data_IF_062246172305
#
_entry.id   IF_062246172305
#
_cell.length_a   1.000
_cell.length_b   1.000
_cell.length_c   1.000
_cell.angle_alpha   90.00
_cell.angle_beta   90.00
_cell.angle_gamma   90.00
#
_symmetry.space_group_name_H-M   'P 1'
#
loop_
_entity.id
_entity.type
_entity.pdbx_description
1 polymer ?
#
# COMPACT_ATOMS: atom_id res chain seq x y z
N UNK A 1 18.93 -47.86 18.01
CA UNK A 1 18.80 -46.97 17.06
C UNK A 1 17.67 -45.62 17.09
N UNK A 2 18.03 -45.01 18.62
CA UNK A 2 17.66 -43.83 19.33
C UNK A 2 18.05 -42.80 18.68
N UNK A 3 19.47 -42.69 18.18
CA UNK A 3 20.17 -41.57 17.93
C UNK A 3 19.98 -40.52 17.00
N UNK A 4 19.74 -41.36 15.55
CA UNK A 4 19.05 -40.96 14.50
C UNK A 4 17.92 -39.91 13.90
N UNK A 5 17.07 -40.16 14.98
CA UNK A 5 15.77 -39.49 14.93
C UNK A 5 16.25 -37.88 15.09
N UNK A 6 16.90 -37.31 16.29
CA UNK A 6 16.83 -36.37 16.17
C UNK A 6 17.72 -35.22 15.28
N UNK A 7 18.92 -35.90 14.56
CA UNK A 7 19.39 -35.33 13.51
C UNK A 7 18.70 -34.81 12.83
N UNK A 8 17.35 -34.88 12.03
CA UNK A 8 16.43 -35.23 11.24
C UNK A 8 15.15 -34.03 11.71
N UNK A 9 14.88 -34.35 12.95
CA UNK A 9 14.10 -33.05 13.46
C UNK A 9 14.91 -31.35 13.42
N UNK A 10 16.35 -31.10 13.84
CA UNK A 10 16.90 -29.90 13.70
C UNK A 10 16.77 -29.30 12.46
N UNK A 11 17.19 -30.20 11.31
CA UNK A 11 17.18 -28.79 10.07
C UNK A 11 15.75 -29.11 9.58
N UNK A 12 14.48 -29.47 9.58
CA UNK A 12 13.16 -29.69 9.90
C UNK A 12 12.51 -27.87 10.34
N UNK A 13 13.32 -28.16 11.80
CA UNK A 13 12.84 -26.93 12.64
C UNK A 13 13.76 -25.29 11.61
N UNK A 14 14.98 -25.32 11.34
CA UNK A 14 15.64 -24.25 10.98
C UNK A 14 15.17 -24.26 9.58
N UNK A 15 14.49 -24.98 8.79
CA UNK A 15 13.93 -24.57 7.85
C UNK A 15 12.54 -23.48 8.09
N UNK A 16 11.66 -24.11 8.84
CA UNK A 16 10.56 -23.28 9.05
C UNK A 16 11.26 -21.57 9.24
N UNK A 17 12.05 -21.67 10.56
CA UNK A 17 12.62 -20.53 10.89
C UNK A 17 13.25 -19.44 9.91
N UNK A 18 13.87 -20.32 8.60
CA UNK A 18 14.50 -19.51 7.50
C UNK A 18 13.16 -18.94 6.48
N UNK A 19 11.98 -19.65 6.52
CA UNK A 19 11.25 -18.61 5.93
C UNK A 19 10.44 -17.54 6.13
N UNK A 20 10.34 -17.04 7.52
CA UNK A 20 9.40 -16.40 8.01
C UNK A 20 10.96 -15.30 8.38
N UNK A 21 12.10 -15.28 8.43
CA UNK A 21 13.16 -14.43 8.74
C UNK A 21 13.48 -13.85 6.80
N UNK A 22 12.93 -14.79 5.74
CA UNK A 22 13.31 -14.71 4.24
C UNK A 22 12.41 -13.72 3.99
N UNK A 23 10.77 -14.11 4.48
CA UNK A 23 9.76 -12.77 4.21
C UNK A 23 9.87 -11.22 4.65
N UNK A 24 10.51 -11.26 6.05
CA UNK A 24 10.90 -9.97 6.57
C UNK A 24 12.05 -9.69 6.13
N UNK A 25 13.28 -10.35 5.37
CA UNK A 25 14.22 -9.57 4.57
C UNK A 25 13.75 -8.97 3.49
N UNK A 26 12.79 -9.80 2.43
CA UNK A 26 12.38 -9.06 1.33
C UNK A 26 11.48 -7.88 1.81
N UNK A 27 10.17 -8.06 2.91
CA UNK A 27 9.46 -7.02 3.10
C UNK A 27 10.10 -5.67 3.25
N UNK A 28 11.91 -5.60 4.27
CA UNK A 28 12.13 -4.42 4.51
C UNK A 28 12.75 -4.17 3.18
N UNK A 29 13.37 -4.35 2.18
CA UNK A 29 14.07 -3.98 0.73
C UNK A 29 13.07 -3.73 0.37
N UNK A 30 11.66 -4.10 0.16
CA UNK A 30 10.62 -3.38 -0.80
C UNK A 30 10.28 -2.22 -0.15
N UNK A 31 10.27 -1.79 0.96
CA UNK A 31 9.57 -0.97 2.38
C UNK A 31 10.40 0.36 2.28
N UNK A 32 11.25 0.35 1.93
CA UNK A 32 12.58 1.39 1.73
C UNK A 32 12.40 2.16 0.50
N UNK A 33 11.85 1.75 -0.34
CA UNK A 33 11.44 2.36 -1.37
C UNK A 33 10.38 3.16 -1.39
N UNK A 34 9.26 2.72 -0.25
CA UNK A 34 7.81 3.77 -0.04
C UNK A 34 8.46 5.78 0.35
N UNK A 35 9.50 5.59 0.63
CA UNK A 35 10.20 6.54 1.11
C UNK A 35 10.46 7.94 -0.24
N UNK A 36 10.73 7.15 -1.62
CA UNK A 36 11.16 7.67 -2.02
C UNK A 36 9.70 8.96 -2.57
N UNK A 37 10.70 10.39 -3.00
CA UNK A 37 9.71 11.56 -2.91
C UNK A 37 8.38 11.71 -2.19
N UNK A 38 8.64 11.66 -1.15
CA UNK A 38 7.60 12.24 0.39
C UNK A 38 8.32 13.41 0.32
N UNK A 39 9.02 14.06 -0.02
CA UNK A 39 9.49 15.80 0.18
C UNK A 39 8.32 16.60 -0.98
N UNK A 40 7.69 15.20 -2.36
CA UNK A 40 6.73 16.28 -2.77
C UNK A 40 5.34 16.33 -2.15
N UNK A 41 4.83 17.65 -2.87
CA UNK A 41 3.31 18.03 -2.58
C UNK A 41 2.53 18.10 -3.71
N UNK A 42 1.61 17.18 -3.74
CA UNK A 42 0.96 17.31 -5.02
C UNK A 42 -0.98 17.85 -4.98
N UNK A 43 -0.60 19.13 -3.98
CA UNK A 43 -2.31 19.32 -3.72
C UNK A 43 -2.22 20.63 -5.10
N UNK A 44 -1.74 21.16 -5.64
CA UNK A 44 -1.46 21.74 -7.08
C UNK A 44 -1.92 21.08 -8.58
N UNK A 45 -1.69 20.26 -8.25
CA UNK A 45 -1.74 18.97 -9.57
C UNK A 45 -3.07 19.23 -9.77
N UNK A 46 -3.27 19.96 -11.08
CA UNK A 46 -4.92 19.82 -12.25
C UNK A 46 -5.21 18.29 -12.67
N UNK A 47 -5.75 17.73 -12.20
CA UNK A 47 -7.41 16.45 -12.71
C UNK A 47 -8.37 16.82 -13.46
N UNK A 48 -8.05 16.00 -14.29
CA UNK A 48 -9.02 16.01 -15.81
C UNK A 48 -9.98 14.91 -14.99
N UNK A 49 -11.35 15.07 -14.41
CA UNK A 49 -12.20 14.36 -14.39
C UNK A 49 -13.03 13.07 -15.89
N UNK A 50 -13.84 12.24 -15.14
CA UNK A 50 -14.61 11.48 -16.99
C UNK A 50 -15.55 12.54 -17.58
N UNK A 51 -15.89 13.67 -16.88
CA UNK A 51 -16.46 14.69 -17.93
C UNK A 51 -15.81 15.65 -18.42
N UNK A 52 -14.34 15.66 -18.42
CA UNK A 52 -13.58 16.85 -18.55
C UNK A 52 -13.10 18.18 -17.94
N UNK A 53 -14.15 18.20 -16.73
CA UNK A 53 -14.13 19.45 -15.80
C UNK A 53 -12.31 19.56 -15.22
N UNK A 54 -11.51 20.40 -14.88
CA UNK A 54 -10.47 20.34 -14.71
C UNK A 54 -10.39 21.29 -13.24
N UNK A 55 -9.85 20.16 -11.89
CA UNK A 55 -9.81 20.32 -10.64
C UNK A 55 -8.62 20.26 -9.92
N UNK A 56 -8.47 21.05 -9.12
CA UNK A 56 -6.93 20.51 -8.36
C UNK A 56 -7.31 19.62 -7.15
N UNK A 57 -6.17 18.65 -7.30
CA UNK A 57 -5.78 17.74 -6.25
C UNK A 57 -6.46 18.17 -5.06
N UNK A 58 -6.25 18.99 -4.17
CA UNK A 58 -6.59 19.59 -3.10
C UNK A 58 -8.46 19.91 -2.79
N UNK A 59 -8.69 20.46 -3.85
CA UNK A 59 -10.21 20.95 -3.97
C UNK A 59 -11.03 19.42 -4.26
N UNK A 60 -11.16 18.50 -4.65
CA UNK A 60 -11.07 17.05 -4.94
C UNK A 60 -11.19 16.29 -3.82
N UNK A 61 -9.59 16.38 -3.06
CA UNK A 61 -9.67 15.58 -1.91
C UNK A 61 -9.18 15.98 -0.91
N UNK A 62 -9.85 17.28 -0.23
CA UNK A 62 -9.31 18.18 0.52
C UNK A 62 -9.71 17.26 2.25
N UNK A 63 -8.83 17.48 2.88
CA UNK A 63 -8.75 16.96 4.10
C UNK A 63 -9.04 14.91 4.02
N UNK A 64 -9.01 14.31 3.03
CA UNK A 64 -8.63 13.10 2.64
C UNK A 64 -7.45 12.54 2.30
N UNK A 65 -6.99 11.45 3.35
CA UNK A 65 -6.28 10.74 2.91
C UNK A 65 -6.47 9.70 1.58
N UNK A 66 -5.78 9.80 0.25
CA UNK A 66 -6.10 9.36 -0.96
C UNK A 66 -5.29 7.79 -0.84
N UNK A 67 -5.59 6.99 -1.39
CA UNK A 67 -5.36 6.24 -1.67
C UNK A 67 -5.21 6.15 -3.52
N UNK A 68 -4.16 6.89 -4.37
CA UNK A 68 -4.21 6.78 -5.73
C UNK A 68 -3.46 5.68 -6.48
N UNK A 69 -4.13 5.18 -6.92
CA UNK A 69 -3.73 3.99 -8.15
C UNK A 69 -3.49 4.15 -9.56
N UNK A 70 -2.07 4.66 -9.73
CA UNK A 70 -1.99 5.34 -10.82
C UNK A 70 -1.51 4.00 -11.87
N UNK A 71 -2.12 3.76 -13.28
CA UNK A 71 -1.47 2.88 -14.37
C UNK A 71 -1.23 3.80 -15.89
N UNK A 72 -0.66 3.61 -16.54
CA UNK A 72 -0.15 3.48 -18.17
C UNK A 72 -1.26 2.57 -18.92
N UNK A 73 -1.07 2.45 -19.97
CA UNK A 73 -1.70 1.33 -20.94
C UNK A 73 -1.86 0.30 -20.71
N UNK A 74 -1.95 0.10 -19.15
CA UNK A 74 -1.66 -1.51 -18.85
C UNK A 74 -3.10 -1.40 -17.84
N UNK A 75 -4.17 -1.88 -18.30
CA UNK A 75 -5.55 -2.19 -16.96
C UNK A 75 -5.08 -2.94 -16.34
N UNK A 76 -6.10 -3.10 -15.31
CA UNK A 76 -5.84 -4.03 -13.66
C UNK A 76 -5.72 -5.22 -14.67
N UNK A 77 -5.17 -6.50 -13.98
CA UNK A 77 -6.15 -7.81 -14.79
C UNK A 77 -6.88 -7.92 -13.34
N UNK A 78 -7.63 -9.22 -13.39
CA UNK A 78 -8.99 -9.27 -12.98
C UNK A 78 -8.89 -9.10 -11.28
N UNK A 79 -7.57 -10.27 -10.93
CA UNK A 79 -7.24 -10.16 -9.80
C UNK A 79 -6.83 -9.07 -8.72
N UNK A 80 -5.73 -7.75 -9.74
CA UNK A 80 -5.72 -6.47 -9.11
C UNK A 80 -7.17 -5.41 -8.73
N UNK A 81 -8.33 -6.01 -9.58
CA UNK A 81 -9.07 -5.50 -9.72
C UNK A 81 -9.86 -5.95 -8.28
N UNK A 82 -10.34 -6.78 -8.38
CA UNK A 82 -10.96 -7.78 -6.94
C UNK A 82 -9.71 -7.01 -5.54
N UNK A 83 -8.41 -7.26 -5.90
CA UNK A 83 -7.72 -6.69 -4.11
C UNK A 83 -7.91 -5.26 -4.27
N UNK A 84 -8.32 -4.71 -5.06
CA UNK A 84 -8.50 -3.46 -4.86
C UNK A 84 -9.86 -2.85 -4.54
N UNK A 85 -10.95 -3.64 -4.84
CA UNK A 85 -12.63 -3.65 -4.21
C UNK A 85 -12.05 -4.23 -2.97
N UNK A 86 -11.47 -5.27 -2.50
CA UNK A 86 -11.76 -5.66 -1.14
C UNK A 86 -11.42 -4.67 -0.53
N UNK A 87 -10.34 -4.25 -0.56
CA UNK A 87 -9.31 -3.15 -0.27
C UNK A 87 -10.19 -2.18 0.27
N UNK A 88 -10.77 -1.37 -0.96
CA UNK A 88 -12.00 -0.16 -0.86
C UNK A 88 -13.26 -0.89 0.55
N UNK A 89 -13.41 -1.99 0.83
CA UNK A 89 -14.70 -3.05 1.24
C UNK A 89 -14.37 -2.49 2.74
N UNK A 90 -13.10 -2.87 2.94
CA UNK A 90 -11.94 -2.79 4.38
C UNK A 90 -11.94 -1.13 4.66
N UNK A 91 -12.17 -0.66 3.99
CA UNK A 91 -11.76 0.73 4.45
C UNK A 91 -13.15 1.67 4.32
N UNK A 92 -14.40 1.24 3.63
CA UNK A 92 -15.82 1.96 3.55
C UNK A 92 -15.88 2.13 5.15
N UNK A 93 -15.71 2.34 6.00
CA UNK A 93 -15.80 2.70 7.59
C UNK A 93 -15.00 3.88 7.70
N UNK A 94 -14.25 4.02 6.88
CA UNK A 94 -13.25 5.40 7.26
C UNK A 94 -13.35 6.72 6.09
N UNK A 95 -14.06 7.58 6.64
CA UNK A 95 -15.22 8.26 5.46
C UNK A 95 -13.65 9.35 5.59
N UNK A 96 -12.62 9.37 6.02
CA UNK A 96 -11.15 10.42 5.54
C UNK A 96 -10.66 9.92 4.81
N UNK A 97 -10.57 8.37 4.46
CA UNK A 97 -9.87 7.79 3.34
C UNK A 97 -10.64 7.70 1.78
N UNK A 98 -10.08 7.97 0.48
CA UNK A 98 -10.57 7.61 -0.87
C UNK A 98 -9.47 6.93 -1.45
N UNK A 99 -10.42 6.30 -2.48
CA UNK A 99 -9.69 5.37 -3.28
C UNK A 99 -9.84 6.57 -4.68
N UNK A 100 -8.84 7.04 -5.33
CA UNK A 100 -8.92 7.43 -6.65
C UNK A 100 -7.78 6.80 -7.67
N UNK A 101 -8.14 6.33 -8.62
CA UNK A 101 -7.99 6.29 -9.86
C UNK A 101 -7.15 7.27 -11.14
N UNK A 102 -5.95 7.25 -11.49
CA UNK A 102 -5.47 7.86 -12.23
C UNK A 102 -4.51 7.04 -13.81
N UNK A 103 -5.35 7.37 -14.78
CA UNK A 103 -4.93 6.66 -15.99
C UNK A 103 -3.86 8.04 -16.56
N UNK A 104 -2.53 7.76 -16.59
CA UNK A 104 -1.56 8.85 -17.45
C UNK A 104 -1.34 7.90 -18.65
N UNK A 105 -1.69 7.28 -19.02
CA UNK A 105 -2.06 6.58 -21.02
C UNK A 105 -3.48 7.09 -21.23
N UNK A 106 -3.01 7.03 -22.54
CA UNK A 106 -4.00 7.10 -23.85
C UNK A 106 -5.36 6.85 -23.52
N UNK A 107 -5.92 5.61 -23.05
CA UNK A 107 -7.12 5.17 -23.00
C UNK A 107 -7.92 5.69 -22.48
N UNK A 108 -8.66 6.15 -23.13
CA UNK A 108 -10.28 6.85 -22.93
C UNK A 108 -11.45 6.73 -22.10
N UNK A 109 -11.00 5.14 -22.11
CA UNK A 109 -12.69 4.72 -21.93
C UNK A 109 -12.81 3.93 -20.47
N UNK A 110 -11.78 4.91 -19.55
CA UNK A 110 -11.91 4.42 -18.18
C UNK A 110 -12.59 5.46 -17.23
N UNK A 111 -13.17 5.60 -15.95
CA UNK A 111 -13.83 6.57 -15.35
C UNK A 111 -12.46 6.82 -13.89
N UNK A 112 -11.59 7.02 -14.58
CA UNK A 112 -9.97 7.10 -13.99
C UNK A 112 -10.12 8.75 -14.43
N UNK A 113 -9.44 9.59 -13.37
CA UNK A 113 -8.90 10.93 -13.52
C UNK A 113 -7.39 10.69 -14.41
N UNK A 114 -6.94 11.63 -15.31
CA UNK A 114 -6.25 11.81 -16.16
C UNK A 114 -5.44 13.59 -15.51
N UNK A 115 -4.08 13.54 -16.07
CA UNK A 115 -3.27 14.49 -15.96
C UNK A 115 -3.55 15.76 -16.48
N UNK A 116 -3.83 16.94 -16.30
CA UNK A 116 -3.82 18.15 -16.94
C UNK A 116 -2.36 18.21 -17.63
N UNK A 117 -2.14 19.19 -18.72
CA UNK A 117 -1.01 19.37 -19.39
C UNK A 117 -0.75 20.56 -18.85
N UNK A 118 -0.31 20.70 -17.94
CA UNK A 118 0.23 22.18 -17.36
C UNK A 118 1.73 22.30 -16.89
N UNK A 119 2.36 23.07 -16.50
CA UNK A 119 3.83 23.01 -16.01
C UNK A 119 3.97 22.25 -14.34
N UNK A 120 2.64 22.44 -13.58
CA UNK A 120 2.67 21.59 -12.11
C UNK A 120 2.81 20.06 -12.26
N UNK A 121 2.02 20.26 -13.54
CA UNK A 121 1.28 18.62 -13.51
C UNK A 121 2.69 18.18 -14.45
N UNK A 122 3.47 18.44 -14.70
CA UNK A 122 4.51 17.86 -15.64
C UNK A 122 5.67 16.77 -14.70
N UNK A 123 6.03 17.47 -13.70
CA UNK A 123 7.16 16.81 -12.72
C UNK A 123 6.43 15.79 -11.98
N UNK A 124 4.81 15.79 -11.61
CA UNK A 124 4.45 14.46 -10.94
C UNK A 124 4.18 13.48 -12.19
N UNK A 125 4.00 13.84 -13.36
CA UNK A 125 4.40 13.17 -14.74
C UNK A 125 5.57 12.13 -14.86
N UNK A 126 6.78 12.56 -14.44
CA UNK A 126 8.05 12.79 -14.58
C UNK A 126 8.22 11.18 -13.11
N UNK A 127 7.77 11.17 -12.21
CA UNK A 127 7.43 10.60 -11.05
C UNK A 127 6.62 9.49 -11.09
N UNK A 128 5.48 9.25 -12.37
CA UNK A 128 5.06 8.32 -12.88
C UNK A 128 4.69 7.74 -14.11
N UNK A 129 6.63 7.78 -14.43
CA UNK A 129 7.14 6.43 -15.14
C UNK A 129 6.98 5.06 -14.87
N UNK A 130 5.94 4.86 -14.88
CA UNK A 130 5.90 3.25 -14.30
C UNK A 130 5.75 2.20 -15.25
N UNK A 131 6.26 1.24 -15.19
CA UNK A 131 6.00 0.07 -16.22
C UNK A 131 4.41 -0.14 -15.91
N UNK A 132 4.62 -0.53 -14.68
CA UNK A 132 3.56 -1.23 -13.81
C UNK A 132 2.34 -0.74 -12.90
N UNK A 133 1.24 -0.93 -12.88
CA UNK A 133 0.25 -0.06 -11.76
C UNK A 133 0.88 0.48 -11.05
N UNK A 134 0.87 1.29 -10.09
CA UNK A 134 1.55 1.15 -8.91
C UNK A 134 0.51 2.38 -7.72
N UNK A 135 0.69 2.38 -6.43
CA UNK A 135 -0.35 2.71 -6.15
C UNK A 135 0.06 4.12 -5.17
N UNK A 136 0.24 5.25 -4.86
CA UNK A 136 0.42 5.75 -3.99
C UNK A 136 -0.54 6.43 -2.83
N UNK A 137 0.14 6.68 -1.91
CA UNK A 137 -0.63 7.27 -0.81
C UNK A 137 -0.13 8.88 -0.47
N UNK A 138 -1.39 9.49 -0.51
CA UNK A 138 -1.35 10.67 -0.47
C UNK A 138 -1.87 11.47 1.21
N UNK A 139 -0.99 12.15 1.75
CA UNK A 139 -1.60 12.45 2.56
C UNK A 139 -2.75 13.64 2.33
N UNK A 140 -3.36 14.24 3.78
CA UNK A 140 -4.57 15.15 3.93
C UNK A 140 -3.95 16.67 3.61
N UNK A 141 -2.80 17.17 3.54
CA UNK A 141 -2.02 17.91 2.97
C UNK A 141 -1.35 18.22 1.48
N UNK A 142 -1.67 16.95 0.98
CA UNK A 142 -1.51 16.23 -0.32
C UNK A 142 0.05 16.07 -0.63
N UNK A 143 0.82 15.65 0.48
CA UNK A 143 2.19 14.92 0.86
C UNK A 143 1.67 13.48 0.57
N UNK A 144 3.39 13.25 -0.28
CA UNK A 144 3.48 12.00 -0.66
C UNK A 144 3.84 11.27 0.29
N UNK A 145 2.89 10.56 1.10
CA UNK A 145 3.21 9.46 1.97
C UNK A 145 3.65 8.03 2.23
N UNK A 146 3.46 7.73 0.67
CA UNK A 146 3.74 6.56 -0.09
C UNK A 146 4.39 6.56 -1.31
N UNK A 147 5.79 6.39 -2.00
CA UNK A 147 5.50 6.53 -2.99
C UNK A 147 5.84 5.05 -3.83
N UNK A 148 5.16 4.66 -5.17
CA UNK A 148 4.82 3.00 -5.58
C UNK A 148 4.65 2.22 -3.92
N UNK A 149 3.02 2.51 -3.11
CA UNK A 149 3.25 1.93 -1.79
C UNK A 149 2.45 0.31 -2.05
N UNK A 150 2.39 0.37 -0.43
CA UNK A 150 1.90 -1.21 -0.91
C UNK A 150 0.92 -1.65 -1.93
N UNK A 151 0.56 -2.63 -2.37
CA UNK A 151 -0.28 -2.85 -3.36
C UNK A 151 -1.54 -3.53 -2.54
N UNK A 152 -2.76 -3.23 -3.57
CA UNK A 152 -3.51 -3.41 -2.93
C UNK A 152 -3.95 -5.15 -2.17
N UNK A 153 -3.03 -6.44 -2.87
CA UNK A 153 -3.05 -7.15 -2.95
C UNK A 153 -1.66 -7.63 -1.74
N UNK A 154 -1.56 -6.53 -0.73
CA UNK A 154 -0.45 -7.06 -0.06
C UNK A 154 -0.94 -6.39 1.54
N UNK A 155 -1.86 -8.03 1.63
CA UNK A 155 -2.66 -7.71 2.93
C UNK A 155 -2.22 -7.79 3.93
N UNK A 156 -3.13 -7.02 5.34
CA UNK A 156 -2.13 -6.75 6.58
C UNK A 156 -1.42 -5.26 6.07
N UNK A 157 -0.48 -5.44 5.14
CA UNK A 157 0.57 -4.31 5.33
C UNK A 157 0.18 -2.97 4.55
N UNK A 158 -1.13 -3.06 3.54
CA UNK A 158 -1.47 -2.03 2.99
C UNK A 158 -2.72 -1.66 3.55
N UNK A 159 -3.62 -1.99 4.44
CA UNK A 159 -4.10 -2.00 5.58
C UNK A 159 -3.38 -1.10 6.55
N UNK A 160 -2.46 -1.83 7.28
CA UNK A 160 -1.76 -0.96 8.15
C UNK A 160 -1.45 0.64 7.63
N UNK A 161 -0.60 0.72 6.91
CA UNK A 161 0.36 1.85 5.57
C UNK A 161 -1.13 2.79 5.66
N UNK A 162 -2.15 2.63 5.22
CA UNK A 162 -2.73 3.27 4.65
C UNK A 162 -3.66 3.85 5.84
N UNK A 163 -4.07 3.17 7.27
CA UNK A 163 -4.82 2.73 8.28
C UNK A 163 -3.88 4.50 9.11
N UNK A 164 -2.18 3.99 8.94
CA UNK A 164 -1.51 5.41 9.86
C UNK A 164 -1.39 6.52 9.17
N UNK A 165 -1.60 6.60 7.72
CA UNK A 165 -1.38 7.85 6.46
C UNK A 165 -2.34 8.39 7.07
N UNK A 166 -3.36 8.19 7.33
CA UNK A 166 -5.08 9.01 8.11
C UNK A 166 -4.40 10.10 8.94
N UNK A 167 -3.82 9.65 9.85
CA UNK A 167 -2.68 10.16 10.81
C UNK A 167 -1.25 11.10 9.90
N UNK A 168 -1.41 11.20 9.17
CA UNK A 168 -0.37 11.55 8.44
C UNK A 168 1.37 10.80 8.63
N UNK A 169 1.24 9.21 9.07
CA UNK A 169 2.63 8.27 9.18
C UNK A 169 3.00 8.24 8.04
N UNK A 170 4.49 8.38 7.46
CA UNK A 170 5.20 8.01 6.54
C UNK A 170 4.61 6.19 6.37
N UNK A 171 4.74 6.17 4.82
CA UNK A 171 4.79 4.69 4.36
C UNK A 171 5.59 4.17 4.89
N UNK A 172 6.79 3.85 4.54
CA UNK A 172 8.12 3.49 5.38
C UNK A 172 8.19 2.70 7.09
N UNK A 173 7.83 4.29 7.57
CA UNK A 173 7.80 4.19 8.75
C UNK A 173 6.63 2.89 9.57
N UNK A 174 5.73 2.99 9.25
CA UNK A 174 4.18 2.19 9.28
C UNK A 174 4.35 1.12 8.55
N UNK A 175 5.25 0.54 7.79
CA UNK A 175 5.63 -0.34 7.02
C UNK A 175 6.50 -1.06 8.22
N UNK A 176 7.63 -0.75 8.43
CA UNK A 176 8.54 -0.59 9.64
C UNK A 176 8.23 -1.34 10.87
N UNK A 177 7.34 -0.61 11.35
CA UNK A 177 6.12 -0.72 12.47
C UNK A 177 5.71 -1.74 12.71
N UNK A 178 4.98 -2.38 11.33
CA UNK A 178 3.97 -3.75 11.26
C UNK A 178 4.83 -4.84 11.53
N UNK A 179 6.18 -4.85 10.39
CA UNK A 179 7.25 -5.93 10.56
C UNK A 179 8.08 -6.14 11.69
N UNK A 180 7.63 -5.11 12.31
CA UNK A 180 9.21 -5.40 13.87
C UNK A 180 7.34 -5.30 14.89
N UNK A 181 6.46 -5.37 14.75
CA UNK A 181 5.84 -5.68 15.59
C UNK A 181 4.81 -7.39 15.57
N UNK A 182 5.59 -7.87 14.35
CA UNK A 182 5.49 -9.68 14.37
C UNK A 182 6.06 -10.22 14.94
N UNK A 183 6.14 -10.79 15.65
CA UNK A 183 6.76 -12.17 16.21
C UNK A 183 6.90 -13.43 14.90
N UNK A 184 8.11 -14.64 15.53
CA UNK A 184 8.54 -15.45 14.32
C UNK A 184 7.51 -16.46 14.37
N UNK A 185 6.38 -16.41 15.46
CA UNK A 185 4.82 -16.70 15.09
C UNK A 185 3.82 -16.31 14.49
N UNK A 186 4.28 -15.39 13.59
CA UNK A 186 3.29 -14.28 12.57
C UNK A 186 2.26 -14.46 13.83
N UNK A 187 2.49 -13.86 14.74
CA UNK A 187 1.36 -13.16 15.41
C UNK A 187 1.77 -12.01 16.34
N UNK A 188 1.17 -10.73 16.20
CA UNK A 188 1.59 -9.21 16.85
C UNK A 188 2.09 -9.16 18.02
N UNK A 189 3.11 -8.80 18.28
CA UNK A 189 4.03 -8.54 19.93
C UNK A 189 3.58 -7.39 20.88
N UNK A 190 2.48 -6.51 19.98
CA UNK A 190 2.01 -5.39 20.69
C UNK A 190 0.42 -5.27 20.93
N UNK A 191 -0.31 -4.76 22.24
CA UNK A 191 -1.65 -4.46 22.19
C UNK A 191 -1.79 -3.39 21.21
N UNK A 192 -0.93 -2.49 20.94
CA UNK A 192 -1.49 -1.19 19.55
C UNK A 192 -1.86 -2.05 18.19
N UNK A 193 -1.20 -3.26 17.41
CA UNK A 193 -1.37 -3.88 16.42
C UNK A 193 -2.96 -4.91 16.77
N UNK A 194 -3.18 -5.40 17.82
CA UNK A 194 -3.60 -6.53 17.78
C UNK A 194 -5.10 -5.40 18.49
N UNK A 195 -5.21 -4.52 18.47
CA UNK A 195 -6.69 -3.55 19.01
C UNK A 195 -6.97 -3.24 17.49
N UNK A 196 -5.62 -2.51 16.41
CA UNK A 196 -6.03 -2.14 15.47
C UNK A 196 -6.35 -3.58 14.38
N UNK A 197 -5.71 -4.71 14.41
CA UNK A 197 -6.51 -5.43 13.22
C UNK A 197 -7.65 -6.05 13.64
N UNK A 198 -8.09 -6.06 14.70
CA UNK A 198 -9.31 -6.77 15.70
C UNK A 198 -10.30 -5.59 15.24
N UNK A 199 -10.16 -4.26 15.22
CA UNK A 199 -10.93 -3.38 14.78
C UNK A 199 -10.98 -3.17 13.56
N UNK A 200 -10.42 -3.19 12.78
CA UNK A 200 -9.86 -2.79 11.53
C UNK A 200 -11.03 -4.29 10.41
N UNK A 201 -10.47 -5.59 10.64
CA UNK A 201 -10.74 -6.81 10.23
C UNK A 201 -11.66 -7.94 11.00
N UNK A 202 -12.21 -7.11 12.35
CA UNK A 202 -13.01 -8.10 13.04
C UNK A 202 -12.97 -9.51 13.08
N UNK A 203 -11.98 -9.58 13.07
CA UNK A 203 -11.20 -10.79 13.75
C UNK A 203 -10.23 -11.16 14.51
N UNK A 204 -9.84 -11.92 15.11
CA UNK A 204 -9.18 -12.31 16.53
C UNK A 204 -7.51 -12.06 16.21
N UNK A 205 -7.00 -11.27 16.97
CA UNK A 205 -5.52 -10.75 16.39
C UNK A 205 -4.85 -11.68 16.96
N UNK A 206 -5.01 -13.14 17.74
CA UNK A 206 -4.41 -14.33 18.03
C UNK A 206 -4.25 -15.36 16.54
N UNK A 207 -5.23 -15.24 15.48
CA UNK A 207 -5.03 -15.91 14.44
C UNK A 207 -3.86 -15.90 14.32
N UNK A 208 -3.22 -16.63 13.21
CA UNK A 208 -1.66 -16.59 12.78
C UNK A 208 -2.01 -15.82 11.15
N UNK A 209 -0.94 -14.46 11.47
CA UNK A 209 -1.42 -13.81 10.40
C UNK A 209 -0.52 -13.80 9.28
N UNK A 210 -1.31 -13.87 7.96
CA UNK A 210 -0.96 -14.17 6.50
C UNK A 210 -0.72 -13.16 6.29
N UNK A 211 0.69 -12.61 5.84
CA UNK A 211 1.38 -11.40 4.96
C UNK A 211 1.14 -12.15 3.54
N UNK A 212 1.28 -10.96 2.93
CA UNK A 212 1.85 -11.06 1.35
C UNK A 212 2.32 -9.78 1.19
N UNK A 213 3.67 -9.47 0.14
CA UNK A 213 4.59 -8.46 0.24
C UNK A 213 4.85 -8.68 -1.50
N UNK A 214 3.96 -7.60 -2.15
CA UNK A 214 4.73 -7.70 -3.56
C UNK A 214 5.85 -7.28 -3.78
N UNK A 215 6.90 -7.52 -4.45
CA UNK A 215 7.86 -6.91 -5.37
C UNK A 215 7.20 -5.63 -6.03
N UNK A 216 7.69 -4.63 -6.20
CA UNK A 216 7.70 -3.56 -6.91
C UNK A 216 8.76 -3.69 -8.16
N UNK A 217 8.73 -3.98 -9.20
CA UNK A 217 9.52 -3.99 -10.38
C UNK A 217 9.45 -2.74 -11.10
#
# INVERSE_FOLDING_TARGET
MKKLSYLFILPLCLMASSCTMMVKGIAKLVVKDYNDYTHINISNIQLIDAKGNKKQFNELFTGKTVYLYAWDNKRLSVEQEKSYRLLQERFAKYPDVVFANLNIGSDTASNAFKLADDGATSKFRDLLKIGDPAPFIIGKDGAILAYKGPKPADNILVDYVLYEARNGENGTKSAKQLIKGVNGNEQFKTAKLRDWYSSHFSKNPDDKLSFSVSTTN
#
